data_IF_311704339618
#
_entry.id   IF_311704339618
#
_cell.length_a   1.000
_cell.length_b   1.000
_cell.length_c   1.000
_cell.angle_alpha   90.00
_cell.angle_beta   90.00
_cell.angle_gamma   90.00
#
_symmetry.space_group_name_H-M   'P 1'
#
loop_
_entity.id
_entity.type
_entity.pdbx_description
1 polymer ?
#
# COMPACT_ATOMS: atom_id res chain seq x y z
N UNK A 1 9.27 -4.53 -22.66
CA UNK A 1 8.86 -3.64 -22.02
C UNK A 1 7.83 -4.34 -21.20
N UNK A 2 8.38 -4.98 -19.94
CA UNK A 2 7.53 -5.77 -18.87
C UNK A 2 6.26 -5.08 -18.37
N UNK A 3 4.67 -5.66 -18.80
CA UNK A 3 3.73 -4.96 -17.95
C UNK A 3 3.84 -5.24 -16.67
N UNK A 4 4.08 -4.54 -16.16
CA UNK A 4 4.02 -4.92 -14.23
C UNK A 4 2.24 -5.27 -14.22
N UNK A 5 2.01 -6.38 -13.65
CA UNK A 5 0.70 -6.56 -13.28
C UNK A 5 -0.15 -5.50 -11.82
N UNK A 6 -0.32 -4.49 -12.44
CA UNK A 6 -0.96 -3.40 -11.68
C UNK A 6 -1.82 -3.73 -10.42
N UNK A 7 -2.00 -4.92 -9.57
CA UNK A 7 -2.19 -5.27 -7.94
C UNK A 7 -1.74 -4.03 -7.06
N UNK A 8 -2.80 -4.09 -6.39
CA UNK A 8 -3.21 -2.89 -5.23
C UNK A 8 -2.01 -3.92 -3.87
N UNK A 9 -1.14 -4.30 -3.01
CA UNK A 9 -0.73 -4.61 -2.44
C UNK A 9 -1.31 -3.69 -0.95
N UNK A 10 -2.31 -4.63 -0.61
CA UNK A 10 -2.68 -4.12 0.89
C UNK A 10 -3.15 -5.18 2.08
N UNK A 11 -2.95 -5.18 2.96
CA UNK A 11 -3.30 -6.20 3.82
C UNK A 11 -4.85 -7.33 3.88
N UNK A 12 -5.38 -6.69 2.54
CA UNK A 12 -6.80 -7.53 1.99
C UNK A 12 -6.42 -8.35 0.85
N UNK A 13 -5.33 -7.84 -0.38
CA UNK A 13 -4.62 -8.45 -1.11
C UNK A 13 -3.75 -8.81 -1.16
N UNK A 14 -2.62 -9.03 -0.26
CA UNK A 14 -1.30 -9.61 0.36
C UNK A 14 -1.41 -10.80 -0.30
N UNK A 15 -2.25 -11.46 0.40
CA UNK A 15 -1.86 -12.92 0.01
C UNK A 15 -2.17 -13.11 -1.95
N UNK A 16 -3.22 -12.73 -2.38
CA UNK A 16 -3.34 -13.16 -3.49
C UNK A 16 -2.61 -12.68 -4.12
N UNK A 17 -1.50 -11.27 -4.47
CA UNK A 17 -0.88 -10.87 -4.86
C UNK A 17 0.62 -11.81 -4.54
N UNK A 18 0.53 -12.20 -3.31
CA UNK A 18 2.02 -13.11 -3.65
C UNK A 18 1.56 -14.06 -4.26
N UNK A 19 0.58 -15.08 -4.42
CA UNK A 19 0.13 -16.20 -4.78
C UNK A 19 0.64 -16.10 -6.29
N UNK A 20 0.05 -14.74 -6.98
CA UNK A 20 -0.19 -14.25 -8.40
C UNK A 20 1.64 -14.20 -8.32
N UNK A 21 2.55 -13.26 -7.60
CA UNK A 21 3.64 -12.89 -8.05
C UNK A 21 4.89 -14.30 -7.99
N UNK A 22 4.13 -15.25 -6.87
CA UNK A 22 5.07 -16.25 -6.52
C UNK A 22 4.90 -17.67 -8.07
N UNK A 23 3.21 -17.96 -8.64
CA UNK A 23 3.06 -18.44 -10.01
C UNK A 23 3.88 -17.89 -10.85
N UNK A 24 3.86 -16.81 -10.99
CA UNK A 24 5.02 -15.97 -12.31
C UNK A 24 6.24 -16.19 -12.30
N UNK A 25 7.28 -15.79 -10.78
CA UNK A 25 8.75 -16.51 -10.63
C UNK A 25 8.79 -17.11 -10.44
N UNK A 26 8.33 -18.78 -10.64
CA UNK A 26 8.80 -20.34 -10.74
C UNK A 26 7.99 -20.13 -12.08
N UNK A 27 7.46 -19.80 -12.87
CA UNK A 27 7.48 -19.90 -14.70
C UNK A 27 8.82 -19.12 -14.71
N UNK A 28 9.22 -18.05 -14.43
CA UNK A 28 10.68 -17.14 -14.99
C UNK A 28 11.46 -17.75 -14.59
N UNK A 29 11.68 -19.43 -13.22
CA UNK A 29 12.70 -19.85 -13.20
C UNK A 29 13.09 -20.96 -14.17
N UNK A 30 11.82 -21.32 -14.49
CA UNK A 30 11.90 -22.54 -15.84
C UNK A 30 11.87 -23.90 -14.70
N UNK A 31 11.37 -24.62 -13.59
CA UNK A 31 11.87 -25.40 -13.19
C UNK A 31 12.89 -25.79 -12.66
N UNK A 32 14.21 -25.41 -12.70
CA UNK A 32 15.27 -25.79 -12.44
C UNK A 32 16.30 -24.38 -12.00
N UNK A 33 16.87 -24.59 -10.68
CA UNK A 33 17.60 -23.54 -10.77
C UNK A 33 18.46 -23.11 -12.12
N UNK A 34 19.09 -21.76 -12.36
CA UNK A 34 19.71 -21.38 -13.38
C UNK A 34 21.10 -21.98 -13.38
N UNK A 35 21.55 -22.11 -14.77
CA UNK A 35 23.07 -22.30 -14.72
C UNK A 35 23.50 -20.91 -14.94
N UNK A 36 23.24 -20.02 -14.63
CA UNK A 36 23.38 -18.44 -14.41
C UNK A 36 22.52 -17.87 -13.38
N UNK A 37 23.09 -16.74 -12.55
CA UNK A 37 21.91 -16.21 -11.57
C UNK A 37 20.96 -15.49 -12.45
N UNK A 38 20.27 -15.52 -11.94
CA UNK A 38 18.32 -15.31 -12.51
C UNK A 38 17.75 -14.58 -11.18
N UNK A 39 17.07 -13.07 -11.91
CA UNK A 39 16.06 -13.02 -10.82
C UNK A 39 14.88 -12.33 -11.43
N UNK A 40 13.75 -12.20 -11.00
CA UNK A 40 12.43 -11.85 -10.95
C UNK A 40 11.91 -10.87 -10.16
N UNK A 41 11.24 -9.31 -10.42
CA UNK A 41 10.87 -8.67 -9.79
C UNK A 41 8.99 -7.95 -10.43
N UNK A 42 8.38 -7.71 -9.32
CA UNK A 42 7.40 -6.89 -9.82
C UNK A 42 7.43 -5.73 -9.04
N UNK A 43 6.78 -4.79 -9.64
CA UNK A 43 6.41 -3.20 -8.52
C UNK A 43 5.17 -3.67 -8.05
N UNK A 44 4.61 -3.41 -6.95
CA UNK A 44 3.13 -3.13 -6.53
C UNK A 44 2.99 -1.60 -6.22
N UNK A 45 1.73 -1.18 -6.28
CA UNK A 45 1.10 0.21 -5.82
C UNK A 45 1.80 1.28 -6.14
N UNK A 46 2.50 0.87 -7.36
CA UNK A 46 2.55 2.24 -8.24
C UNK A 46 2.17 3.77 -8.35
N UNK A 47 2.72 4.58 -8.16
CA UNK A 47 2.08 6.00 -7.99
C UNK A 47 1.17 5.99 -6.43
N UNK A 48 1.90 5.30 -6.01
CA UNK A 48 1.32 5.36 -4.70
C UNK A 48 2.70 5.63 -3.38
N UNK A 49 2.38 6.40 -2.19
CA UNK A 49 3.50 6.04 -1.33
C UNK A 49 3.61 4.64 -0.56
N UNK A 50 2.45 3.70 -1.00
CA UNK A 50 2.57 2.18 -0.44
C UNK A 50 3.12 1.45 -1.57
N UNK A 51 4.11 2.23 -2.41
CA UNK A 51 4.88 1.72 -3.51
C UNK A 51 5.98 0.24 -2.79
N UNK A 52 5.83 -0.75 -3.29
CA UNK A 52 6.48 -1.84 -2.97
C UNK A 52 7.24 -2.70 -4.62
N UNK A 53 8.87 -3.07 -4.45
CA UNK A 53 8.98 -4.08 -5.24
C UNK A 53 9.20 -5.07 -4.86
N UNK A 54 8.65 -6.51 -5.10
CA UNK A 54 8.62 -7.43 -4.88
C UNK A 54 9.99 -8.47 -5.39
N UNK A 55 11.15 -9.08 -4.96
CA UNK A 55 12.26 -9.63 -6.14
C UNK A 55 12.35 -11.02 -5.35
N UNK A 56 12.52 -12.07 -6.15
CA UNK A 56 13.01 -12.91 -6.08
C UNK A 56 14.79 -13.24 -6.71
N UNK A 57 15.81 -13.62 -6.45
CA UNK A 57 16.89 -13.94 -6.99
C UNK A 57 17.20 -15.47 -6.31
N UNK A 58 17.37 -15.94 -7.64
CA UNK A 58 17.88 -17.74 -7.40
C UNK A 58 19.57 -17.45 -7.80
N UNK A 59 20.08 -18.26 -7.25
CA UNK A 59 21.75 -18.29 -7.28
C UNK A 59 22.18 -19.15 -8.21
N UNK A 60 23.57 -19.33 -8.92
CA UNK A 60 23.80 -20.70 -9.54
C UNK A 60 23.98 -21.92 -8.79
N UNK A 61 23.11 -22.64 -9.47
CA UNK A 61 23.51 -24.14 -8.85
C UNK A 61 23.68 -25.17 -9.71
N UNK A 62 24.46 -26.14 -9.49
CA UNK A 62 24.81 -27.45 -10.11
C UNK A 62 23.40 -28.38 -9.87
N UNK A 63 22.42 -27.78 -9.15
CA UNK A 63 21.09 -28.94 -8.48
C UNK A 63 19.90 -28.08 -9.01
N UNK A 64 19.46 -29.57 -10.01
CA UNK A 64 18.33 -29.58 -10.40
C UNK A 64 17.21 -29.76 -9.38
N UNK A 65 16.71 -28.48 -9.07
CA UNK A 65 15.77 -28.54 -7.67
C UNK A 65 14.18 -27.79 -8.39
N UNK A 66 13.27 -28.34 -7.96
CA UNK A 66 12.13 -27.78 -8.71
C UNK A 66 11.95 -26.62 -8.13
N UNK A 67 11.71 -25.14 -8.46
CA UNK A 67 11.38 -23.60 -7.64
C UNK A 67 10.04 -24.32 -7.50
N UNK A 68 9.74 -24.13 -6.40
CA UNK A 68 8.03 -24.05 -5.49
C UNK A 68 8.05 -23.23 -5.40
N UNK A 69 6.70 -23.32 -6.16
CA UNK A 69 5.53 -21.40 -5.99
C UNK A 69 5.28 -21.45 -4.35
N UNK A 70 4.82 -22.75 -3.49
CA UNK A 70 4.81 -22.78 -2.09
C UNK A 70 5.65 -22.64 -1.16
N UNK A 71 6.75 -22.55 -1.63
CA UNK A 71 8.27 -22.02 -0.71
C UNK A 71 8.36 -20.43 -1.19
N UNK A 72 8.10 -19.84 -2.39
CA UNK A 72 7.81 -18.73 -2.42
C UNK A 72 6.58 -18.07 -2.04
N UNK A 73 5.36 -18.28 -1.72
CA UNK A 73 4.22 -18.20 -0.38
C UNK A 73 4.73 -18.24 0.72
N UNK A 74 5.45 -18.95 1.17
CA UNK A 74 5.69 -18.86 2.55
C UNK A 74 6.66 -18.19 3.00
N UNK A 75 7.59 -17.75 2.27
CA UNK A 75 8.83 -16.78 2.66
C UNK A 75 8.26 -15.34 2.31
N UNK A 76 7.87 -14.86 1.28
CA UNK A 76 6.75 -14.13 1.04
C UNK A 76 5.42 -13.03 2.21
N UNK A 77 5.01 -14.51 2.48
CA UNK A 77 4.40 -14.26 3.66
C UNK A 77 4.83 -13.70 4.94
N UNK A 78 5.87 -14.39 5.29
CA UNK A 78 6.75 -14.21 6.42
C UNK A 78 7.28 -12.92 6.67
N UNK A 79 7.61 -12.58 5.12
CA UNK A 79 8.21 -10.88 4.96
C UNK A 79 6.74 -10.28 5.22
N UNK A 80 5.81 -10.17 4.45
CA UNK A 80 4.40 -9.42 4.80
C UNK A 80 4.34 -9.07 5.95
N UNK A 81 4.28 -10.24 6.86
CA UNK A 81 3.98 -10.35 8.31
C UNK A 81 4.31 -9.75 9.44
N UNK A 82 5.92 -10.49 9.15
CA UNK A 82 6.96 -10.72 10.47
C UNK A 82 7.94 -9.08 10.38
N UNK A 83 7.94 -8.53 9.16
CA UNK A 83 8.34 -7.50 9.30
C UNK A 83 8.00 -6.15 9.84
N UNK A 84 7.42 -6.03 11.24
CA UNK A 84 7.35 -5.01 11.96
C UNK A 84 8.64 -4.55 12.88
N UNK A 85 8.82 -3.29 12.71
CA UNK A 85 10.01 -2.69 13.36
C UNK A 85 9.91 -3.09 14.81
N UNK A 86 10.65 -3.80 15.94
CA UNK A 86 10.72 -3.71 17.13
C UNK A 86 10.83 -2.22 17.89
N UNK A 87 9.85 -2.14 18.74
CA UNK A 87 9.03 -0.97 19.61
C UNK A 87 8.34 0.00 19.24
N UNK A 88 7.72 0.59 19.93
CA UNK A 88 6.69 1.44 20.27
C UNK A 88 6.38 2.37 19.05
N UNK A 89 7.47 2.57 17.65
CA UNK A 89 7.86 3.59 17.00
C UNK A 89 7.38 3.40 15.62
N UNK A 90 6.68 2.00 15.53
CA UNK A 90 5.43 1.92 14.38
C UNK A 90 4.30 1.22 14.87
N UNK A 91 3.58 1.66 15.25
CA UNK A 91 1.62 1.89 15.70
C UNK A 91 1.50 1.44 14.88
N UNK A 92 1.48 2.23 13.96
CA UNK A 92 0.50 2.35 12.28
C UNK A 92 1.32 1.13 11.76
N UNK A 93 1.60 -0.28 12.18
CA UNK A 93 2.09 -1.02 11.59
C UNK A 93 2.59 -0.64 10.00
N UNK A 94 3.37 0.08 9.17
CA UNK A 94 4.41 0.13 8.35
C UNK A 94 5.24 -0.64 8.32
N UNK A 95 5.18 -0.95 7.36
CA UNK A 95 6.14 -2.64 6.18
C UNK A 95 7.49 -1.30 6.17
N UNK A 96 8.64 -2.18 6.65
CA UNK A 96 9.79 -1.70 6.11
C UNK A 96 10.27 -2.31 5.29
N UNK A 97 9.96 -3.67 4.52
CA UNK A 97 10.26 -4.69 4.00
C UNK A 97 11.27 -5.37 4.45
N UNK A 98 11.97 -6.26 3.98
CA UNK A 98 12.56 -7.14 4.59
C UNK A 98 13.02 -8.54 3.16
N UNK A 99 14.21 -9.14 3.27
CA UNK A 99 14.75 -10.06 3.08
C UNK A 99 15.06 -11.56 3.48
N UNK A 100 14.87 -12.39 2.78
CA UNK A 100 14.89 -13.58 3.77
C UNK A 100 15.13 -14.80 2.83
N UNK A 101 16.34 -15.95 2.99
CA UNK A 101 16.58 -16.98 2.29
C UNK A 101 16.49 -18.20 2.92
N UNK A 102 15.75 -19.26 1.18
CA UNK A 102 15.83 -20.58 1.80
C UNK A 102 16.71 -21.12 1.96
N UNK A 103 16.85 -22.63 2.16
CA UNK A 103 18.05 -23.36 2.63
C UNK A 103 18.71 -23.65 0.97
N UNK A 104 18.12 -23.25 0.05
CA UNK A 104 18.68 -23.49 -1.27
C UNK A 104 19.67 -21.70 -1.79
N UNK A 105 19.64 -21.25 -0.81
CA UNK A 105 20.27 -19.62 -1.32
C UNK A 105 19.26 -18.96 -1.76
N UNK A 106 17.98 -19.38 -2.34
CA UNK A 106 17.14 -18.41 -3.18
C UNK A 106 16.36 -17.43 -2.60
N UNK A 107 16.86 -15.68 -2.61
CA UNK A 107 16.18 -14.95 -1.73
C UNK A 107 14.70 -13.77 -2.52
N UNK A 108 14.54 -13.86 -1.02
CA UNK A 108 13.20 -13.22 -1.49
C UNK A 108 13.09 -11.45 -0.86
N UNK A 109 12.40 -10.86 -1.35
CA UNK A 109 13.08 -9.42 -0.80
C UNK A 109 11.41 -9.20 -1.05
N UNK A 110 11.32 -7.79 -0.16
CA UNK A 110 10.00 -6.83 -0.08
C UNK A 110 10.81 -5.09 0.16
N UNK A 111 10.85 -4.38 -0.78
CA UNK A 111 11.25 -3.21 -0.81
C UNK A 111 10.28 -2.02 -1.14
N UNK A 112 10.34 -1.39 -0.09
CA UNK A 112 9.72 -0.09 0.10
C UNK A 112 10.29 0.83 -0.91
N UNK A 113 9.90 0.99 -2.34
CA UNK A 113 10.60 2.24 -3.07
C UNK A 113 10.27 3.96 -2.99
N UNK A 114 9.68 4.30 -2.23
CA UNK A 114 9.21 5.41 -2.21
C UNK A 114 9.39 6.34 -0.87
N UNK A 115 9.86 7.38 -0.95
CA UNK A 115 10.10 7.98 0.47
C UNK A 115 9.46 8.52 0.80
N UNK A 116 9.61 8.13 2.39
CA UNK A 116 8.30 8.67 3.04
C UNK A 116 8.45 8.99 4.37
N UNK A 117 7.95 10.11 4.99
CA UNK A 117 8.22 10.24 6.71
C UNK A 117 8.50 9.37 7.51
N UNK A 118 9.50 9.29 8.47
CA UNK A 118 9.25 8.33 9.30
C UNK A 118 7.62 7.91 9.83
N UNK A 119 7.08 6.71 10.27
CA UNK A 119 5.75 6.47 10.54
C UNK A 119 5.36 6.96 11.28
N UNK A 120 4.26 7.95 11.37
CA UNK A 120 4.03 8.47 12.32
C UNK A 120 2.70 7.72 13.73
N UNK A 121 3.45 7.79 14.64
CA UNK A 121 2.33 7.34 15.87
C UNK A 121 1.03 7.04 15.48
N UNK A 122 0.32 8.01 14.66
CA UNK A 122 -0.81 7.86 14.42
C UNK A 122 -1.07 8.38 13.30
N UNK A 123 -2.56 8.23 12.59
CA UNK A 123 -2.74 9.06 10.92
C UNK A 123 -2.56 10.08 11.19
N UNK A 124 -2.17 11.38 10.51
CA UNK A 124 -2.20 12.71 10.38
C UNK A 124 -2.54 13.42 9.03
N UNK A 125 -3.30 14.75 9.80
CA UNK A 125 -3.90 14.76 8.64
C UNK A 125 -5.14 15.98 8.88
N UNK A 126 -5.81 16.82 8.32
CA UNK A 126 -6.42 17.81 8.45
C UNK A 126 -7.32 17.64 7.47
N UNK A 127 -8.40 19.17 7.70
CA UNK A 127 -10.19 18.65 6.61
C UNK A 127 -10.55 20.39 6.84
N UNK A 128 -10.83 20.68 5.51
CA UNK A 128 -11.74 21.88 5.68
C UNK A 128 -13.02 21.68 5.19
N UNK A 129 -14.12 22.88 5.52
CA UNK A 129 -15.23 22.99 4.19
C UNK A 129 -15.49 24.05 4.50
N UNK A 130 -16.33 24.05 3.21
CA UNK A 130 -16.47 25.61 2.75
C UNK A 130 -18.25 25.44 2.43
N UNK A 131 -18.93 26.20 3.41
CA UNK A 131 -20.26 26.02 2.68
C UNK A 131 -20.93 27.01 1.80
N UNK A 132 -21.17 26.62 0.94
CA UNK A 132 -21.84 27.27 -0.48
C UNK A 132 -23.33 27.22 -0.15
N UNK A 133 -24.22 28.28 -1.34
CA UNK A 133 -25.62 28.14 -0.81
C UNK A 133 -26.51 26.87 -1.74
N UNK A 134 -25.81 26.05 -2.34
CA UNK A 134 -26.47 24.83 -3.04
C UNK A 134 -25.31 23.78 -2.78
N UNK A 135 -24.13 23.64 -2.41
CA UNK A 135 -23.08 22.64 -2.31
C UNK A 135 -22.84 23.15 -0.82
N UNK A 136 -21.66 21.68 -0.38
CA UNK A 136 -20.77 21.51 0.41
C UNK A 136 -19.73 20.90 0.26
N UNK A 137 -18.34 21.83 -0.02
CA UNK A 137 -17.37 21.64 -0.68
C UNK A 137 -16.20 21.69 0.26
N UNK A 138 -15.62 20.33 0.34
CA UNK A 138 -14.79 19.73 1.57
C UNK A 138 -13.20 18.93 0.74
N UNK A 139 -12.51 19.48 1.73
CA UNK A 139 -11.07 19.24 0.99
C UNK A 139 -10.77 18.09 2.60
N UNK A 140 -10.12 16.98 1.90
CA UNK A 140 -9.25 16.53 3.03
C UNK A 140 -7.65 15.90 2.97
N UNK A 141 -7.11 15.99 3.60
CA UNK A 141 -5.13 15.77 3.63
C UNK A 141 -4.86 15.00 4.90
N UNK A 142 -4.41 13.68 3.92
CA UNK A 142 -3.84 12.69 5.22
C UNK A 142 -2.65 12.05 4.58
N UNK A 143 -1.92 11.16 5.94
CA UNK A 143 -0.91 10.48 6.12
C UNK A 143 -0.64 9.53 6.69
N UNK A 144 -0.83 8.46 6.44
CA UNK A 144 -0.50 6.96 7.63
C UNK A 144 -1.81 6.34 7.03
N UNK A 145 -2.61 6.31 6.55
CA UNK A 145 -3.74 6.15 5.61
C UNK A 145 -3.86 6.23 4.46
N UNK A 146 -4.86 4.80 3.87
CA UNK A 146 -5.10 5.10 2.05
C UNK A 146 -3.80 5.74 1.93
N UNK A 147 -3.08 4.80 2.14
CA UNK A 147 -1.39 4.54 1.02
C UNK A 147 -1.17 4.07 0.00
N UNK A 148 -2.33 3.20 -0.25
CA UNK A 148 -1.88 2.53 -1.74
C UNK A 148 -3.63 2.22 -2.66
N UNK A 149 -4.34 2.77 -2.07
CA UNK A 149 -6.13 2.34 -2.38
C UNK A 149 -6.15 3.30 -3.03
N UNK A 150 -5.97 4.89 -3.47
CA UNK A 150 -6.50 5.74 -4.10
C UNK A 150 -7.45 6.55 -3.70
N UNK A 151 -7.80 6.10 -2.03
CA UNK A 151 -8.94 6.84 -1.26
C UNK A 151 -10.32 6.35 -1.34
N UNK A 152 -10.28 4.65 -1.74
CA UNK A 152 -11.64 4.11 -1.95
C UNK A 152 -12.53 3.73 -0.99
N UNK A 153 -11.35 3.78 0.22
CA UNK A 153 -12.05 3.17 1.80
C UNK A 153 -12.99 4.88 2.30
N UNK A 154 -11.98 6.10 1.98
CA UNK A 154 -12.37 6.86 2.50
C UNK A 154 -13.27 7.52 1.65
N UNK A 155 -13.43 6.96 0.34
CA UNK A 155 -14.54 7.69 -0.83
C UNK A 155 -15.97 6.78 0.02
N UNK A 156 -15.75 5.70 -0.01
CA UNK A 156 -17.02 4.28 0.18
C UNK A 156 -17.68 5.27 1.59
N UNK A 157 -16.79 5.74 2.91
CA UNK A 157 -17.26 6.36 4.04
C UNK A 157 -17.81 7.53 3.98
N UNK A 158 -17.16 8.15 3.05
CA UNK A 158 -17.98 10.01 2.97
C UNK A 158 -19.45 9.49 2.17
N UNK A 159 -19.20 8.27 1.14
CA UNK A 159 -20.72 8.29 0.45
C UNK A 159 -21.70 7.75 1.44
N UNK A 160 -21.44 6.86 2.57
CA UNK A 160 -22.20 6.78 3.86
C UNK A 160 -23.16 8.40 4.03
N UNK A 161 -22.19 9.98 4.08
CA UNK A 161 -22.80 10.54 4.67
C UNK A 161 -23.76 11.12 3.62
N UNK A 162 -23.42 10.64 1.95
CA UNK A 162 -24.53 11.67 1.07
C UNK A 162 -23.75 11.63 0.11
N UNK A 163 -24.74 12.07 -1.02
CA UNK A 163 -24.41 11.75 -2.38
C UNK A 163 -23.15 12.96 -3.26
N UNK A 164 -21.77 11.93 -2.82
CA UNK A 164 -20.78 12.43 -3.09
C UNK A 164 -20.65 13.25 -4.86
N UNK A 165 -20.43 14.28 -5.02
CA UNK A 165 -20.17 14.51 -6.68
C UNK A 165 -18.86 15.04 -6.56
N UNK A 166 -17.85 15.09 -7.41
CA UNK A 166 -16.81 15.80 -8.16
C UNK A 166 -15.79 15.23 -6.84
N UNK A 167 -15.61 13.82 -7.32
CA UNK A 167 -14.93 12.97 -6.43
C UNK A 167 -13.54 13.70 -6.83
N UNK A 168 -12.31 13.66 -6.11
CA UNK A 168 -10.33 13.58 -6.27
C UNK A 168 -9.88 13.67 -5.27
N UNK A 169 -9.15 12.39 -6.10
CA UNK A 169 -8.22 12.02 -4.65
C UNK A 169 -6.52 11.79 -5.74
N UNK A 170 -5.79 12.52 -5.17
CA UNK A 170 -4.24 12.65 -5.70
C UNK A 170 -3.28 12.96 -4.47
N UNK A 171 -2.20 11.23 -4.75
CA UNK A 171 -1.09 11.90 -3.83
C UNK A 171 -0.44 12.67 -4.26
N UNK A 172 0.62 13.30 -3.07
CA UNK A 172 2.02 13.58 -3.12
C UNK A 172 2.68 13.28 -3.86
N UNK A 173 3.60 13.84 -4.79
CA UNK A 173 5.06 13.34 -5.64
C UNK A 173 6.24 13.49 -4.02
N UNK A 174 6.13 14.35 -3.22
CA UNK A 174 6.78 14.61 -1.87
C UNK A 174 5.89 14.28 -0.88
N UNK A 175 5.72 13.92 0.46
CA UNK A 175 5.29 13.88 2.19
C UNK A 175 5.24 15.43 1.85
N UNK A 176 3.94 16.31 2.54
CA UNK A 176 4.02 17.82 3.01
C UNK A 176 4.73 17.92 4.12
N UNK A 177 4.88 18.91 4.62
CA UNK A 177 5.90 19.45 5.90
C UNK A 177 5.35 18.76 7.07
N UNK A 178 3.67 18.59 6.99
CA UNK A 178 2.93 18.16 8.38
C UNK A 178 2.73 16.88 8.15
N UNK A 179 3.28 16.16 7.39
CA UNK A 179 3.34 14.88 7.08
C UNK A 179 2.24 14.35 5.98
N UNK A 180 1.56 14.85 6.08
CA UNK A 180 0.72 14.88 4.44
C UNK A 180 1.14 13.70 3.89
N UNK A 181 0.80 12.91 2.99
CA UNK A 181 0.79 12.38 1.43
C UNK A 181 -0.25 12.41 0.33
N UNK A 182 -1.38 12.45 0.78
CA UNK A 182 -2.10 12.89 -0.23
C UNK A 182 -3.77 14.10 0.24
N UNK A 183 -4.70 14.46 -1.31
CA UNK A 183 -5.54 15.35 -1.13
C UNK A 183 -6.56 14.39 -1.37
N UNK A 184 -7.58 14.62 -1.02
CA UNK A 184 -8.93 14.28 -1.42
C UNK A 184 -9.56 15.79 -1.33
N UNK A 185 -10.63 15.55 -2.21
CA UNK A 185 -11.65 16.45 -2.27
C UNK A 185 -12.50 15.99 -2.95
N UNK A 186 -13.87 16.80 -2.92
CA UNK A 186 -15.27 16.67 -3.15
C UNK A 186 -16.44 17.69 -3.00
N UNK A 187 -17.67 17.25 -3.31
CA UNK A 187 -18.81 18.20 -2.77
C UNK A 187 -19.91 17.38 -2.36
N UNK A 188 -20.68 17.99 -1.25
CA UNK A 188 -21.81 16.94 -0.65
C UNK A 188 -23.30 17.71 -0.85
N UNK A 189 -23.97 17.08 -0.42
CA UNK A 189 -25.44 17.92 -0.08
C UNK A 189 -25.43 18.87 1.10
N UNK A 190 -25.90 20.23 0.89
CA UNK A 190 -25.80 21.24 1.94
C UNK A 190 -26.41 20.67 3.43
N UNK A 191 -26.93 19.85 3.39
CA UNK A 191 -27.84 19.04 4.45
C UNK A 191 -26.81 18.26 5.38
N UNK A 192 -25.31 18.01 4.94
CA UNK A 192 -24.74 16.78 5.47
C UNK A 192 -24.29 17.91 6.91
N UNK A 193 -23.87 17.12 7.42
CA UNK A 193 -23.20 17.80 9.19
C UNK A 193 -21.49 17.81 8.56
N UNK A 194 -20.56 18.47 9.15
CA UNK A 194 -19.15 18.47 8.92
C UNK A 194 -18.89 17.14 9.88
N UNK A 195 -19.76 17.29 10.90
CA UNK A 195 -19.49 15.67 11.83
C UNK A 195 -19.42 14.21 10.92
N UNK A 196 -20.59 14.29 10.08
CA UNK A 196 -20.52 13.29 9.73
C UNK A 196 -19.21 12.90 8.51
N UNK A 197 -18.32 14.33 7.92
CA UNK A 197 -17.20 14.06 7.20
C UNK A 197 -16.23 13.41 7.88
N UNK A 198 -16.26 14.53 9.39
CA UNK A 198 -15.13 13.78 10.15
C UNK A 198 -15.25 12.34 10.95
N UNK A 199 -16.29 12.37 11.31
CA UNK A 199 -16.80 10.68 10.98
C UNK A 199 -16.57 9.55 10.10
N UNK A 200 -16.29 10.37 9.19
CA UNK A 200 -16.14 9.39 8.01
C UNK A 200 -14.67 8.91 7.63
N UNK A 201 -13.79 10.48 7.93
CA UNK A 201 -12.24 10.02 7.89
C UNK A 201 -11.68 9.25 8.88
N UNK A 202 -12.74 9.57 10.13
CA UNK A 202 -12.10 8.27 10.88
C UNK A 202 -12.32 6.77 11.13
N UNK A 203 -13.32 6.90 10.38
CA UNK A 203 -14.14 5.63 10.14
C UNK A 203 -12.98 4.39 8.68
N UNK A 204 -12.27 5.22 8.00
CA UNK A 204 -11.68 5.07 6.83
C UNK A 204 -9.87 4.87 7.46
N UNK A 205 -10.08 4.74 9.08
CA UNK A 205 -8.64 5.16 9.46
C UNK A 205 -7.67 6.21 9.81
N UNK A 206 -8.18 7.22 9.38
CA UNK A 206 -8.17 8.76 9.47
C UNK A 206 -7.88 9.29 10.86
N UNK A 207 -7.41 10.57 10.75
CA UNK A 207 -6.95 11.36 12.11
C UNK A 207 -8.83 11.65 12.62
N UNK A 208 -8.57 11.88 14.02
CA UNK A 208 -9.28 12.91 14.66
C UNK A 208 -9.89 14.20 13.99
N UNK A 209 -10.13 14.40 14.11
CA UNK A 209 -10.59 16.39 13.72
C UNK A 209 -12.03 16.77 14.03
N UNK A 210 -11.95 18.04 14.03
CA UNK A 210 -13.25 18.40 13.28
C UNK A 210 -13.22 18.88 12.45
N UNK A 211 -13.59 17.95 11.34
CA UNK A 211 -14.16 18.89 9.99
C UNK A 211 -15.28 19.92 10.60
#
# INVERSE_FOLDING_TARGET
MMSAANGIWTKASAQRNIDDYCKQSAAHAGGDLPKQGRSFSQIFNDGTPGRVEVTTEWPVGSRSYQVFQEECQYYLSVLNNGCSLPGDDNSMNWKHGGSISDGNRVKYTITPTQDRPSPPRSPVGRCNAKYRPWAYNWDVWGGGFESSNKGKELERQIRGCGAVTAWKFDYFDTPAADGTEWHASGTLPITISNHCLAKAVKSAGGFKSNC
#
